data_IF_369125877291
#
_entry.id   IF_369125877291
#
_cell.length_a   1.000
_cell.length_b   1.000
_cell.length_c   1.000
_cell.angle_alpha   90.00
_cell.angle_beta   90.00
_cell.angle_gamma   90.00
#
_symmetry.space_group_name_H-M   'P 1'
#
loop_
_entity.id
_entity.type
_entity.pdbx_description
1 polymer ?
#
# COMPACT_ATOMS: atom_id res chain seq x y z
N UNK A 1 -18.73 -22.02 -6.23
CA UNK A 1 -18.00 -22.63 -5.39
C UNK A 1 -17.73 -24.04 -5.52
N UNK A 2 -15.86 -24.38 -5.43
CA UNK A 2 -15.46 -25.43 -5.54
C UNK A 2 -16.02 -26.41 -4.97
N UNK A 3 -16.27 -27.68 -5.79
CA UNK A 3 -17.08 -28.80 -5.83
C UNK A 3 -15.75 -30.02 -5.82
N UNK A 4 -15.92 -31.18 -5.24
CA UNK A 4 -15.00 -32.16 -5.27
C UNK A 4 -14.47 -32.65 -6.86
N UNK A 5 -15.80 -32.50 -7.19
CA UNK A 5 -16.11 -32.38 -9.22
C UNK A 5 -14.99 -31.50 -9.75
N UNK A 6 -15.11 -30.68 -9.11
CA UNK A 6 -13.93 -29.17 -9.67
C UNK A 6 -12.98 -29.63 -9.66
N UNK A 7 -12.26 -29.96 -7.88
CA UNK A 7 -11.06 -29.97 -7.98
C UNK A 7 -10.36 -31.42 -8.34
N UNK A 8 -10.98 -32.31 -8.78
CA UNK A 8 -10.50 -33.53 -9.56
C UNK A 8 -10.36 -32.91 -10.70
N UNK A 9 -11.31 -32.36 -11.82
CA UNK A 9 -11.09 -31.90 -12.60
C UNK A 9 -9.90 -30.69 -12.88
N UNK A 10 -9.81 -29.95 -12.30
CA UNK A 10 -8.53 -29.26 -12.12
C UNK A 10 -7.45 -29.86 -11.97
N UNK A 11 -7.12 -30.66 -11.26
CA UNK A 11 -6.15 -31.61 -10.77
C UNK A 11 -5.95 -32.53 -12.34
N UNK A 12 -6.72 -33.16 -12.85
CA UNK A 12 -6.97 -33.76 -14.08
C UNK A 12 -6.38 -32.67 -15.19
N UNK A 13 -6.60 -31.92 -15.74
CA UNK A 13 -6.82 -30.80 -16.60
C UNK A 13 -5.10 -30.25 -16.11
N UNK A 14 -4.51 -30.16 -15.22
CA UNK A 14 -2.78 -29.81 -14.43
C UNK A 14 -2.35 -31.13 -15.35
N UNK A 15 -2.31 -32.10 -14.85
CA UNK A 15 -1.65 -33.83 -14.74
C UNK A 15 -1.65 -34.01 -16.45
N UNK A 16 -2.40 -33.79 -17.15
CA UNK A 16 -2.48 -34.08 -18.43
C UNK A 16 -1.70 -33.08 -19.43
N UNK A 17 -1.45 -31.62 -19.02
CA UNK A 17 -0.60 -30.75 -19.48
C UNK A 17 0.68 -31.38 -19.33
N UNK A 18 1.50 -31.05 -20.68
CA UNK A 18 2.96 -31.33 -20.63
C UNK A 18 3.64 -30.48 -19.70
N UNK A 19 4.89 -31.25 -18.88
CA UNK A 19 5.62 -30.21 -18.21
C UNK A 19 6.36 -28.99 -18.56
N UNK A 20 5.69 -27.61 -18.29
CA UNK A 20 6.18 -26.69 -18.63
C UNK A 20 6.39 -25.20 -17.41
N UNK A 21 7.22 -24.65 -17.77
CA UNK A 21 6.89 -23.10 -17.21
C UNK A 21 5.10 -22.87 -16.99
N UNK A 22 4.12 -22.79 -18.16
CA UNK A 22 2.65 -22.27 -17.87
C UNK A 22 2.02 -23.70 -17.16
N UNK A 23 2.13 -24.91 -16.87
CA UNK A 23 1.94 -25.69 -16.04
C UNK A 23 2.39 -25.47 -14.49
N UNK A 24 3.11 -24.63 -14.34
CA UNK A 24 3.51 -24.08 -13.00
C UNK A 24 3.48 -22.98 -12.61
N UNK A 25 2.54 -22.64 -13.63
CA UNK A 25 1.89 -21.33 -13.27
C UNK A 25 0.55 -21.46 -12.68
N UNK A 26 0.46 -22.42 -13.59
CA UNK A 26 -1.13 -22.77 -13.50
C UNK A 26 -1.82 -23.59 -12.36
N UNK A 27 -0.62 -24.34 -11.78
CA UNK A 27 -1.11 -25.45 -10.40
C UNK A 27 -0.37 -24.28 -9.34
N UNK A 28 0.40 -22.82 -9.43
CA UNK A 28 0.64 -22.22 -8.57
C UNK A 28 -1.10 -21.28 -8.56
N UNK A 29 -1.71 -20.60 -9.18
CA UNK A 29 -2.68 -20.06 -9.16
C UNK A 29 -3.81 -20.90 -8.35
N UNK A 30 -3.97 -22.52 -8.93
CA UNK A 30 -4.85 -22.87 -8.23
C UNK A 30 -4.93 -23.07 -6.65
N UNK A 31 -3.58 -23.07 -6.05
CA UNK A 31 -2.91 -23.13 -4.64
C UNK A 31 -3.61 -22.21 -4.33
N UNK A 32 -3.18 -20.65 -4.74
CA UNK A 32 -3.50 -19.39 -4.56
C UNK A 32 -4.88 -19.14 -4.02
N UNK A 33 -5.89 -20.11 -4.90
CA UNK A 33 -7.04 -19.69 -5.37
C UNK A 33 -7.83 -20.49 -4.48
N UNK A 34 -7.23 -21.73 -3.91
CA UNK A 34 -7.51 -22.49 -3.19
C UNK A 34 -7.78 -21.86 -1.90
N UNK A 35 -6.02 -21.82 -1.75
CA UNK A 35 -6.08 -20.88 -0.15
C UNK A 35 -6.74 -19.42 0.09
N UNK A 36 -7.29 -18.83 -0.95
CA UNK A 36 -8.23 -17.96 -0.34
C UNK A 36 -9.87 -18.30 -0.18
N UNK A 37 -9.96 -19.33 -0.99
CA UNK A 37 -11.40 -19.79 -0.75
C UNK A 37 -11.55 -20.27 0.34
N UNK A 38 -10.28 -21.62 1.06
CA UNK A 38 -10.40 -21.75 2.25
C UNK A 38 -10.25 -20.33 3.46
N UNK A 39 -9.84 -19.18 3.16
CA UNK A 39 -10.00 -18.61 4.64
C UNK A 39 -11.36 -17.67 4.97
N UNK A 40 -12.55 -18.19 3.73
CA UNK A 40 -13.86 -17.48 3.60
C UNK A 40 -14.47 -19.04 3.83
N UNK A 41 -14.10 -20.10 3.58
CA UNK A 41 -14.73 -20.97 4.86
C UNK A 41 -14.40 -21.22 5.76
N UNK A 42 -13.20 -21.30 6.18
CA UNK A 42 -12.49 -21.02 7.45
C UNK A 42 -13.44 -19.88 8.41
N UNK A 43 -13.42 -19.23 7.94
CA UNK A 43 -14.57 -17.76 8.77
C UNK A 43 -15.94 -18.63 8.90
N UNK A 44 -16.27 -18.98 7.85
CA UNK A 44 -18.24 -19.60 7.70
C UNK A 44 -18.23 -20.75 9.04
N UNK A 45 -17.02 -21.42 8.81
CA UNK A 45 -16.67 -22.63 9.70
C UNK A 45 -17.39 -22.03 11.36
N UNK A 46 -15.86 -21.27 11.76
CA UNK A 46 -15.69 -20.51 12.61
C UNK A 46 -17.35 -19.84 13.07
N UNK A 47 -17.88 -19.09 12.51
CA UNK A 47 -19.62 -18.60 12.67
C UNK A 47 -20.73 -19.34 12.70
N UNK A 48 -20.43 -20.97 12.12
CA UNK A 48 -21.34 -22.24 12.48
C UNK A 48 -20.91 -22.63 14.00
N UNK A 49 -19.71 -22.59 14.04
CA UNK A 49 -19.24 -23.28 15.22
C UNK A 49 -19.70 -22.27 16.69
N UNK A 50 -19.57 -20.93 16.36
CA UNK A 50 -19.71 -20.00 17.60
C UNK A 50 -21.26 -20.00 18.10
N UNK A 51 -22.17 -19.86 17.07
CA UNK A 51 -23.84 -20.16 16.87
C UNK A 51 -23.88 -21.47 17.08
N UNK A 52 -23.47 -22.59 17.38
CA UNK A 52 -23.56 -23.78 18.18
C UNK A 52 -23.16 -23.62 19.38
N UNK A 53 -22.03 -22.83 19.56
CA UNK A 53 -21.70 -22.69 20.86
C UNK A 53 -22.61 -22.14 22.35
N UNK A 54 -22.50 -20.49 21.43
CA UNK A 54 -23.01 -19.35 22.18
C UNK A 54 -24.59 -19.53 22.19
N UNK A 55 -25.78 -20.01 21.05
CA UNK A 55 -26.81 -20.09 21.15
C UNK A 55 -27.42 -21.16 21.51
N UNK A 56 -26.70 -22.48 21.26
CA UNK A 56 -27.51 -24.02 20.94
C UNK A 56 -26.69 -24.68 22.46
N UNK A 57 -26.01 -24.17 22.87
CA UNK A 57 -25.48 -24.42 24.53
C UNK A 57 -24.47 -25.79 24.07
N UNK A 58 -23.72 -26.14 22.82
CA UNK A 58 -22.80 -26.94 22.25
C UNK A 58 -21.59 -27.16 22.95
N UNK A 59 -20.95 -27.71 23.27
CA UNK A 59 -19.66 -27.66 23.65
C UNK A 59 -18.77 -27.29 22.68
N UNK A 60 -17.60 -26.16 23.07
CA UNK A 60 -16.87 -25.67 21.82
C UNK A 60 -16.33 -27.20 21.17
N UNK A 61 -15.64 -28.49 21.81
CA UNK A 61 -15.07 -29.33 20.81
C UNK A 61 -16.13 -30.49 20.12
N UNK A 62 -17.28 -30.23 20.42
CA UNK A 62 -18.95 -30.41 19.85
C UNK A 62 -18.45 -29.71 18.44
N UNK A 63 -18.88 -28.39 18.56
CA UNK A 63 -19.43 -27.72 17.81
C UNK A 63 -18.16 -27.40 16.66
N UNK A 64 -16.73 -28.03 17.12
CA UNK A 64 -16.23 -28.07 15.43
C UNK A 64 -15.88 -29.47 15.26
N UNK A 65 -16.37 -30.55 15.60
CA UNK A 65 -15.93 -31.91 15.55
C UNK A 65 -16.68 -32.38 14.20
N UNK A 66 -15.44 -32.97 13.68
CA UNK A 66 -15.58 -33.86 12.44
C UNK A 66 -15.09 -32.57 11.18
N UNK A 67 -14.78 -31.34 12.07
CA UNK A 67 -14.72 -30.52 10.68
C UNK A 67 -13.14 -30.81 10.29
N UNK A 68 -12.14 -31.09 10.51
CA UNK A 68 -10.49 -31.39 10.45
C UNK A 68 -9.89 -30.02 10.85
N UNK A 69 -10.78 -28.75 11.54
CA UNK A 69 -9.94 -27.77 12.04
C UNK A 69 -10.27 -27.64 13.26
N UNK A 70 -8.68 -27.42 14.19
CA UNK A 70 -8.58 -27.39 15.69
C UNK A 70 -9.54 -26.81 16.13
N UNK A 71 -9.85 -27.00 17.53
CA UNK A 71 -11.05 -26.27 18.19
C UNK A 71 -10.31 -24.72 18.48
N UNK A 72 -9.12 -25.04 19.44
CA UNK A 72 -8.20 -23.61 19.44
C UNK A 72 -7.96 -22.82 18.55
N UNK A 73 -7.87 -23.24 17.08
CA UNK A 73 -8.34 -22.23 15.87
C UNK A 73 -9.62 -21.54 15.24
N UNK A 74 -10.60 -22.34 16.08
CA UNK A 74 -11.99 -21.11 16.31
C UNK A 74 -12.09 -21.08 17.55
N UNK A 75 -11.52 -21.34 18.73
CA UNK A 75 -12.01 -21.11 19.58
C UNK A 75 -10.60 -21.19 20.68
N UNK A 76 -9.78 -19.80 20.79
CA UNK A 76 -8.70 -19.34 21.43
C UNK A 76 -8.58 -19.73 22.84
N UNK A 77 -7.51 -20.36 23.14
CA UNK A 77 -8.19 -20.51 24.63
C UNK A 77 -8.01 -19.89 25.50
N UNK A 78 -8.49 -19.47 26.56
CA UNK A 78 -8.88 -18.15 27.62
C UNK A 78 -7.24 -17.66 27.86
N UNK A 79 -6.70 -17.31 27.73
CA UNK A 79 -5.63 -16.34 28.12
C UNK A 79 -5.21 -14.88 28.56
N UNK A 80 -6.00 -14.54 29.85
CA UNK A 80 -5.88 -13.47 30.27
C UNK A 80 -6.99 -12.70 30.39
N UNK A 81 -7.47 -11.46 30.78
CA UNK A 81 -8.89 -10.63 30.76
C UNK A 81 -9.40 -9.95 29.35
N UNK A 82 -7.74 -10.03 28.08
CA UNK A 82 -8.14 -9.16 27.42
C UNK A 82 -9.06 -9.95 26.19
N UNK A 83 -9.45 -11.16 26.19
CA UNK A 83 -10.68 -11.69 25.48
C UNK A 83 -12.33 -12.17 25.73
N UNK A 84 -11.96 -11.16 26.79
CA UNK A 84 -13.75 -11.37 26.89
C UNK A 84 -14.81 -10.39 25.97
N UNK A 85 -13.87 -9.06 26.10
CA UNK A 85 -14.32 -8.12 25.35
C UNK A 85 -14.54 -8.89 23.39
N UNK A 86 -13.26 -9.29 23.15
CA UNK A 86 -13.54 -10.13 21.65
C UNK A 86 -14.51 -11.22 21.51
N UNK A 87 -14.60 -11.97 22.56
CA UNK A 87 -15.71 -13.14 22.60
C UNK A 87 -17.15 -12.03 22.56
N UNK A 88 -17.36 -11.60 23.24
CA UNK A 88 -18.43 -10.57 23.57
C UNK A 88 -18.67 -9.56 22.06
N UNK A 89 -17.91 -9.42 21.44
CA UNK A 89 -18.33 -8.41 20.26
C UNK A 89 -18.45 -9.84 18.90
N UNK A 90 -17.51 -11.04 19.10
CA UNK A 90 -17.86 -11.72 18.18
C UNK A 90 -19.01 -12.48 18.28
N UNK A 91 -19.55 -12.46 19.82
CA UNK A 91 -21.21 -12.92 20.19
C UNK A 91 -22.14 -11.98 19.15
N UNK A 92 -22.14 -10.84 19.70
CA UNK A 92 -23.16 -9.67 18.86
C UNK A 92 -23.07 -9.94 17.93
N UNK A 93 -22.23 -10.19 16.95
CA UNK A 93 -22.23 -10.23 15.38
C UNK A 93 -22.61 -11.83 14.97
N UNK A 94 -23.15 -12.53 15.71
CA UNK A 94 -23.14 -14.15 15.42
C UNK A 94 -24.80 -13.73 14.83
N UNK A 95 -25.02 -14.38 13.53
CA UNK A 95 -26.58 -14.42 12.89
C UNK A 95 -27.47 -15.27 13.59
N UNK A 96 -28.42 -15.47 13.13
CA UNK A 96 -29.82 -15.95 14.14
C UNK A 96 -29.97 -17.25 13.97
N UNK A 97 -29.33 -18.20 13.71
CA UNK A 97 -29.57 -19.78 13.04
C UNK A 97 -29.78 -20.25 13.90
N UNK A 98 -31.20 -20.94 13.56
CA UNK A 98 -31.84 -22.05 14.47
C UNK A 98 -30.29 -23.24 14.25
N UNK A 99 -30.52 -24.81 15.12
CA UNK A 99 -29.78 -25.80 15.18
C UNK A 99 -29.62 -26.19 13.90
N UNK A 100 -30.39 -26.61 13.44
CA UNK A 100 -30.11 -27.59 11.77
C UNK A 100 -29.75 -26.60 10.84
N UNK A 101 -29.68 -25.29 10.62
CA UNK A 101 -29.04 -24.55 10.02
C UNK A 101 -26.96 -24.09 9.72
N UNK A 102 -27.39 -23.84 11.55
CA UNK A 102 -25.98 -23.83 12.07
C UNK A 102 -24.85 -25.13 11.69
N UNK A 103 -25.51 -26.25 11.96
CA UNK A 103 -25.02 -27.35 11.62
C UNK A 103 -24.86 -27.64 10.69
N UNK A 104 -26.00 -27.25 9.27
CA UNK A 104 -25.77 -27.33 8.04
C UNK A 104 -24.37 -26.99 7.34
N UNK A 105 -24.23 -25.62 8.22
CA UNK A 105 -23.53 -23.91 7.57
C UNK A 105 -22.43 -25.06 8.15
N UNK A 106 -21.83 -25.64 8.94
CA UNK A 106 -20.62 -26.04 9.65
C UNK A 106 -20.13 -27.48 8.65
N UNK A 107 -20.61 -28.07 8.27
CA UNK A 107 -20.86 -29.08 7.89
C UNK A 107 -20.56 -29.14 6.27
N UNK A 108 -20.83 -28.19 5.97
CA UNK A 108 -20.53 -27.52 4.60
C UNK A 108 -19.30 -27.01 3.99
N UNK A 109 -18.94 -25.95 5.38
CA UNK A 109 -18.24 -25.33 5.76
C UNK A 109 -16.85 -26.28 5.43
N UNK A 110 -16.89 -27.45 6.58
CA UNK A 110 -16.17 -28.14 6.56
C UNK A 110 -15.58 -29.71 5.50
N UNK A 111 -17.01 -29.76 5.06
CA UNK A 111 -16.71 -30.13 3.65
C UNK A 111 -15.71 -29.78 2.25
N UNK A 112 -16.19 -28.49 2.27
CA UNK A 112 -15.72 -27.69 1.22
C UNK A 112 -13.77 -27.09 1.82
N UNK A 113 -13.67 -26.98 3.09
CA UNK A 113 -12.23 -26.70 3.27
C UNK A 113 -11.57 -28.21 3.27
N UNK A 114 -11.99 -29.51 3.44
CA UNK A 114 -11.60 -30.79 2.92
C UNK A 114 -11.21 -30.94 1.45
N UNK A 115 -11.65 -30.58 0.62
CA UNK A 115 -11.55 -30.37 -1.10
C UNK A 115 -11.00 -29.70 -1.02
N UNK A 116 -11.01 -28.01 -0.68
CA UNK A 116 -9.93 -27.23 -0.97
C UNK A 116 -8.44 -27.30 -0.43
N UNK A 117 -8.24 -28.35 0.67
CA UNK A 117 -6.90 -28.91 0.65
C UNK A 117 -6.57 -29.85 -0.07
N UNK A 118 -7.38 -31.01 -0.46
CA UNK A 118 -7.16 -32.19 -1.68
C UNK A 118 -6.56 -31.45 -2.59
N UNK A 119 -7.12 -30.07 -3.49
CA UNK A 119 -6.67 -29.46 -4.50
C UNK A 119 -5.33 -28.68 -4.37
N UNK A 120 -5.43 -28.25 -3.32
CA UNK A 120 -4.00 -27.09 -2.61
C UNK A 120 -2.91 -28.38 -2.38
N UNK A 121 -2.97 -29.54 -2.12
CA UNK A 121 -1.99 -30.67 -1.92
C UNK A 121 -1.98 -31.45 -2.93
N UNK A 122 -2.82 -31.29 -4.10
CA UNK A 122 -2.53 -31.90 -5.47
C UNK A 122 -1.89 -30.98 -6.27
N UNK A 123 -2.33 -29.93 -6.46
CA UNK A 123 -1.66 -28.87 -6.94
C UNK A 123 0.10 -28.57 -6.58
N UNK A 124 0.48 -28.31 -5.69
CA UNK A 124 1.84 -28.35 -4.96
C UNK A 124 2.69 -29.43 -5.30
N UNK A 125 1.74 -30.91 -5.58
CA UNK A 125 3.01 -32.04 -5.96
C UNK A 125 2.84 -31.85 -7.61
N UNK A 126 2.28 -31.02 -8.57
CA UNK A 126 2.33 -31.43 -9.46
C UNK A 126 3.64 -30.49 -9.70
N UNK A 127 3.23 -28.85 -9.12
CA UNK A 127 4.42 -28.11 -9.14
C UNK A 127 5.44 -28.11 -8.66
N UNK A 128 5.57 -29.03 -7.54
CA UNK A 128 7.32 -29.66 -7.12
C UNK A 128 7.18 -30.42 -8.42
N UNK A 129 7.11 -31.80 -8.57
CA UNK A 129 7.46 -32.76 -9.41
C UNK A 129 7.62 -31.91 -10.89
N UNK A 130 7.02 -30.99 -11.36
CA UNK A 130 7.30 -30.04 -12.56
C UNK A 130 8.62 -29.34 -12.87
N UNK A 131 8.85 -28.59 -11.13
CA UNK A 131 9.95 -27.22 -10.81
C UNK A 131 10.98 -28.49 -10.74
N UNK A 132 10.96 -29.91 -10.41
CA UNK A 132 11.99 -30.94 -10.08
C UNK A 132 12.33 -31.09 -11.64
N UNK A 133 11.87 -31.67 -12.69
CA UNK A 133 11.97 -32.32 -13.89
C UNK A 133 12.39 -31.31 -14.67
N UNK A 134 12.43 -29.50 -14.30
CA UNK A 134 12.66 -28.62 -15.21
C UNK A 134 13.93 -28.75 -14.75
N UNK A 135 14.38 -28.83 -13.64
CA UNK A 135 15.35 -28.51 -12.99
C UNK A 135 16.68 -30.07 -13.52
N UNK A 136 16.08 -30.88 -13.04
CA UNK A 136 17.05 -32.18 -13.29
C UNK A 136 17.35 -32.79 -14.79
N UNK A 137 15.77 -32.60 -15.68
CA UNK A 137 16.05 -32.93 -17.27
C UNK A 137 16.23 -32.38 -18.49
N UNK A 138 15.90 -31.16 -18.81
CA UNK A 138 15.86 -30.30 -19.67
C UNK A 138 16.99 -29.06 -19.51
N UNK A 139 17.57 -28.72 -18.31
CA UNK A 139 18.42 -27.29 -18.31
C UNK A 139 19.71 -27.41 -17.51
N UNK A 140 20.29 -28.54 -18.27
CA UNK A 140 22.00 -28.66 -18.18
C UNK A 140 22.19 -26.82 -18.66
N UNK A 141 22.93 -25.63 -18.17
CA UNK A 141 22.93 -25.22 -18.12
C UNK A 141 22.31 -23.66 -18.27
N UNK A 142 20.88 -23.85 -17.87
CA UNK A 142 19.64 -23.05 -18.26
C UNK A 142 18.89 -22.57 -16.56
N UNK A 143 19.60 -22.76 -15.84
CA UNK A 143 18.73 -22.71 -14.56
C UNK A 143 18.14 -20.81 -14.26
N UNK A 144 19.09 -19.65 -15.37
CA UNK A 144 18.50 -18.31 -15.36
C UNK A 144 16.80 -18.35 -16.10
N UNK A 145 16.60 -19.18 -16.35
CA UNK A 145 15.01 -20.22 -16.79
C UNK A 145 14.20 -19.97 -15.39
N UNK A 146 14.64 -20.21 -14.16
CA UNK A 146 14.19 -20.40 -12.76
C UNK A 146 13.91 -19.34 -12.39
N UNK A 147 14.86 -18.59 -12.07
CA UNK A 147 14.36 -17.08 -11.99
C UNK A 147 13.58 -15.97 -12.61
N UNK A 148 13.71 -16.45 -13.95
CA UNK A 148 12.79 -16.21 -15.09
C UNK A 148 11.60 -16.12 -14.86
N UNK A 149 11.10 -17.85 -14.54
CA UNK A 149 10.21 -18.47 -14.19
C UNK A 149 9.69 -17.08 -13.25
N UNK A 150 10.39 -17.21 -11.75
CA UNK A 150 10.14 -16.80 -10.71
C UNK A 150 9.73 -15.03 -10.72
N UNK A 151 10.68 -14.52 -12.28
CA UNK A 151 10.47 -13.19 -12.46
C UNK A 151 9.01 -12.73 -13.44
N UNK A 152 8.68 -13.30 -14.06
CA UNK A 152 7.54 -13.57 -15.14
C UNK A 152 6.17 -14.11 -13.92
N UNK A 153 6.86 -14.97 -12.55
CA UNK A 153 5.46 -15.76 -12.54
C UNK A 153 4.61 -15.23 -11.46
N UNK A 154 5.81 -13.81 -10.52
CA UNK A 154 5.65 -13.74 -9.29
C UNK A 154 5.49 -14.36 -8.22
N UNK A 155 6.30 -15.64 -8.46
CA UNK A 155 6.59 -16.47 -7.61
C UNK A 155 8.14 -16.36 -6.95
N UNK A 156 7.24 -16.17 -5.46
CA UNK A 156 8.76 -15.92 -4.46
C UNK A 156 9.85 -17.00 -4.77
N UNK A 157 11.30 -16.56 -4.92
CA UNK A 157 12.39 -17.40 -5.09
C UNK A 157 12.79 -18.49 -4.07
N UNK A 158 12.00 -18.15 -2.75
CA UNK A 158 12.12 -18.88 -1.19
C UNK A 158 10.93 -20.09 -1.54
N UNK A 159 9.84 -19.62 -1.98
CA UNK A 159 9.31 -20.70 -2.45
C UNK A 159 9.57 -22.16 -3.13
N UNK A 160 10.32 -21.20 -4.97
CA UNK A 160 11.07 -22.67 -5.53
C UNK A 160 12.21 -23.29 -4.79
N UNK A 161 12.86 -22.59 -3.87
CA UNK A 161 13.78 -23.30 -2.97
C UNK A 161 13.33 -24.37 -2.18
N UNK A 162 12.29 -23.72 -1.42
CA UNK A 162 11.95 -24.85 -0.47
C UNK A 162 10.72 -26.00 -1.29
N UNK A 163 10.25 -25.37 -2.70
CA UNK A 163 9.95 -27.07 -3.40
C UNK A 163 10.86 -27.99 -3.84
N UNK A 164 12.02 -27.07 -4.40
CA UNK A 164 13.41 -28.09 -4.77
C UNK A 164 14.10 -29.07 -3.49
N UNK A 165 14.25 -27.81 -2.42
CA UNK A 165 14.08 -28.87 -1.15
C UNK A 165 13.25 -30.18 -1.00
N UNK A 166 12.30 -29.94 -0.94
CA UNK A 166 11.25 -31.14 -0.62
C UNK A 166 11.34 -31.94 -1.41
N UNK A 167 11.55 -32.22 -2.79
CA UNK A 167 12.02 -32.49 -3.52
C UNK A 167 13.22 -33.27 -4.01
N UNK A 168 14.05 -33.24 -3.17
CA UNK A 168 15.30 -33.56 -2.72
C UNK A 168 16.60 -33.45 -4.33
N UNK A 169 15.89 -32.19 -4.57
CA UNK A 169 17.02 -31.78 -6.04
C UNK A 169 18.16 -31.33 -5.21
N UNK A 170 19.17 -31.69 -5.79
CA UNK A 170 20.30 -31.19 -5.51
C UNK A 170 20.95 -30.34 -6.36
N UNK A 171 21.02 -28.66 -5.58
CA UNK A 171 21.11 -27.55 -5.63
C UNK A 171 22.86 -27.23 -5.55
N UNK A 172 22.81 -27.37 -7.43
CA UNK A 172 24.50 -27.46 -7.39
C UNK A 172 25.10 -25.82 -7.19
N UNK A 173 26.40 -25.66 -6.29
CA UNK A 173 26.82 -24.60 -6.36
C UNK A 173 26.54 -23.52 -7.44
N UNK A 174 26.24 -22.31 -7.29
CA UNK A 174 26.12 -21.53 -8.82
C UNK A 174 27.46 -21.50 -9.41
N UNK A 175 27.74 -21.82 -10.17
CA UNK A 175 29.01 -22.21 -11.50
C UNK A 175 29.03 -20.78 -12.09
N UNK A 176 30.06 -20.62 -12.19
CA UNK A 176 30.49 -19.06 -12.70
C UNK A 176 29.43 -18.68 -14.07
N UNK A 177 28.42 -17.53 -13.75
CA UNK A 177 27.41 -17.03 -14.90
C UNK A 177 28.50 -16.78 -15.78
N UNK A 178 28.12 -16.90 -17.38
CA UNK A 178 28.93 -16.65 -18.04
C UNK A 178 28.82 -14.98 -18.66
N UNK A 179 29.88 -14.14 -18.26
CA UNK A 179 29.40 -12.62 -18.42
C UNK A 179 30.41 -11.64 -20.06
N UNK A 180 29.17 -11.31 -20.45
CA UNK A 180 29.26 -10.90 -21.72
C UNK A 180 30.51 -10.22 -21.65
N UNK A 181 31.32 -10.39 -22.96
CA UNK A 181 32.24 -9.37 -23.45
C UNK A 181 31.75 -8.19 -24.24
N UNK A 182 32.50 -6.87 -24.43
CA UNK A 182 31.98 -5.68 -25.15
C UNK A 182 32.25 -6.42 -26.67
N UNK A 183 33.11 -7.38 -27.40
CA UNK A 183 33.33 -8.20 -28.50
C UNK A 183 32.46 -9.03 -28.69
N UNK A 184 31.61 -9.41 -27.78
CA UNK A 184 30.31 -10.50 -28.27
C UNK A 184 29.04 -9.74 -29.68
N UNK A 185 29.00 -10.80 -29.96
CA UNK A 185 28.14 -10.49 -31.52
C UNK A 185 26.85 -10.10 -30.91
N UNK A 186 26.48 -11.20 -29.92
CA UNK A 186 25.18 -10.81 -29.14
C UNK A 186 25.09 -11.53 -27.91
N UNK A 187 24.63 -11.19 -27.21
CA UNK A 187 24.63 -11.39 -25.90
C UNK A 187 22.84 -11.46 -25.13
N UNK A 188 22.61 -12.41 -24.04
CA UNK A 188 21.69 -11.89 -23.21
C UNK A 188 21.01 -10.82 -22.63
N UNK A 189 20.53 -10.08 -22.23
CA UNK A 189 20.54 -9.27 -21.34
C UNK A 189 21.08 -9.29 -19.87
N UNK A 190 20.71 -10.69 -19.17
CA UNK A 190 21.13 -11.06 -18.08
C UNK A 190 22.84 -11.30 -18.42
N UNK A 191 23.80 -11.58 -19.26
CA UNK A 191 25.04 -11.16 -19.46
C UNK A 191 25.55 -9.86 -19.28
N UNK A 192 25.05 -9.33 -20.20
CA UNK A 192 25.24 -7.80 -20.02
C UNK A 192 24.96 -7.23 -19.04
N UNK A 193 23.91 -6.91 -18.11
CA UNK A 193 23.63 -6.95 -16.78
C UNK A 193 24.85 -7.19 -15.67
N UNK A 194 25.10 -8.48 -16.02
CA UNK A 194 26.67 -8.83 -15.12
C UNK A 194 28.00 -7.69 -16.05
N UNK A 195 28.04 -7.59 -17.03
CA UNK A 195 29.16 -7.06 -17.38
C UNK A 195 29.61 -5.90 -16.75
N UNK A 196 28.32 -5.53 -16.85
CA UNK A 196 27.76 -3.50 -16.53
C UNK A 196 27.66 -3.68 -15.26
N UNK A 197 27.69 -4.82 -14.19
CA UNK A 197 27.38 -4.70 -12.63
C UNK A 197 26.13 -4.04 -12.26
N UNK A 198 25.35 -4.24 -13.09
CA UNK A 198 23.99 -4.15 -13.02
C UNK A 198 23.10 -4.86 -12.49
N UNK A 199 21.90 -4.67 -11.99
CA UNK A 199 20.65 -5.58 -11.67
C UNK A 199 19.52 -5.46 -13.27
N UNK A 200 19.93 -6.91 -13.93
CA UNK A 200 18.84 -6.98 -14.82
C UNK A 200 17.79 -6.30 -14.99
N UNK A 201 17.02 -6.21 -14.25
CA UNK A 201 15.39 -5.76 -14.61
C UNK A 201 16.00 -4.23 -14.55
N UNK A 202 16.72 -3.68 -13.56
CA UNK A 202 17.22 -2.27 -14.18
C UNK A 202 17.73 -1.83 -15.16
N UNK A 203 18.61 -2.41 -15.83
CA UNK A 203 19.07 -2.79 -17.47
C UNK A 203 17.64 -2.95 -18.47
N UNK A 204 16.64 -3.67 -18.01
CA UNK A 204 15.41 -3.82 -18.56
C UNK A 204 14.45 -2.16 -18.89
N UNK A 205 14.20 -1.73 -17.57
CA UNK A 205 13.46 -1.19 -17.52
C UNK A 205 13.70 0.55 -17.93
N UNK A 206 15.44 0.58 -18.04
CA UNK A 206 15.92 1.71 -18.02
C UNK A 206 16.23 1.74 -19.93
N UNK A 207 16.39 0.31 -20.63
CA UNK A 207 16.16 -0.15 -22.29
C UNK A 207 14.59 0.37 -22.93
N UNK A 208 13.62 0.07 -21.85
CA UNK A 208 12.09 0.57 -22.28
C UNK A 208 11.88 1.80 -22.24
N UNK A 209 12.01 2.38 -21.35
CA UNK A 209 12.47 3.88 -20.88
C UNK A 209 12.88 4.69 -21.76
N UNK A 210 14.28 4.61 -22.36
CA UNK A 210 14.98 4.85 -23.55
C UNK A 210 14.39 4.75 -24.67
N UNK A 211 13.90 3.59 -25.03
CA UNK A 211 12.94 3.39 -26.55
C UNK A 211 12.03 3.71 -26.81
N UNK A 212 11.17 4.41 -26.08
CA UNK A 212 10.16 5.05 -26.21
C UNK A 212 10.12 6.24 -27.52
N UNK A 213 9.26 5.78 -28.58
CA UNK A 213 8.95 6.71 -29.39
C UNK A 213 9.37 8.42 -29.05
N UNK A 214 8.77 8.96 -28.41
CA UNK A 214 8.42 10.38 -27.57
C UNK A 214 9.79 10.76 -27.53
N UNK A 215 10.62 9.86 -26.95
CA UNK A 215 12.20 9.99 -26.41
C UNK A 215 13.25 9.63 -27.62
N UNK A 216 12.86 8.98 -28.71
CA UNK A 216 13.65 8.91 -29.99
C UNK A 216 15.04 10.02 -29.86
N UNK A 217 14.64 11.21 -30.07
CA UNK A 217 15.23 12.59 -30.42
C UNK A 217 15.97 13.12 -29.16
N UNK A 218 16.02 12.35 -27.82
CA UNK A 218 17.35 12.05 -26.74
C UNK A 218 18.37 11.79 -27.42
N UNK A 219 19.44 12.75 -26.84
CA UNK A 219 20.73 12.67 -26.63
C UNK A 219 20.92 11.03 -25.87
N UNK A 220 20.30 10.88 -25.01
CA UNK A 220 20.15 9.28 -24.23
C UNK A 220 18.82 8.53 -24.74
N UNK A 221 18.67 8.35 -25.77
CA UNK A 221 17.85 7.74 -26.42
C UNK A 221 18.49 6.02 -26.35
N UNK A 222 17.88 4.92 -26.39
CA UNK A 222 19.02 4.15 -26.27
C UNK A 222 18.91 3.33 -28.32
N UNK A 223 20.20 3.28 -28.33
CA UNK A 223 21.05 3.12 -29.33
C UNK A 223 20.01 1.89 -30.27
N UNK A 224 19.60 2.74 -31.90
CA UNK A 224 19.44 1.14 -32.48
C UNK A 224 19.81 0.60 -32.89
N UNK A 225 21.02 0.55 -32.51
CA UNK A 225 21.90 -0.91 -32.95
C UNK A 225 22.33 -1.69 -31.68
N UNK A 226 21.68 -1.04 -30.63
CA UNK A 226 21.51 -1.76 -29.40
C UNK A 226 21.08 -3.04 -29.13
N UNK A 227 20.42 -3.46 -30.00
CA UNK A 227 19.22 -4.71 -30.03
C UNK A 227 19.26 -5.41 -31.18
N UNK A 228 19.10 -6.88 -31.51
CA UNK A 228 19.10 -7.68 -32.43
C UNK A 228 18.07 -8.21 -32.82
N UNK A 229 17.15 -8.66 -34.11
CA UNK A 229 16.36 -9.37 -34.19
C UNK A 229 15.89 -10.07 -33.23
N UNK A 230 16.62 -10.88 -32.90
CA UNK A 230 16.62 -12.41 -31.92
C UNK A 230 16.21 -11.99 -30.77
N UNK A 231 15.81 -10.46 -29.94
CA UNK A 231 15.22 -10.28 -28.38
C UNK A 231 16.89 -10.12 -27.78
N UNK A 232 18.25 -10.65 -28.32
CA UNK A 232 19.26 -10.26 -27.66
C UNK A 232 19.44 -8.53 -27.95
N UNK A 233 20.78 -8.27 -27.18
CA UNK A 233 21.97 -6.84 -27.32
C UNK A 233 23.15 -7.11 -27.78
N UNK A 234 23.55 -5.82 -28.53
CA UNK A 234 24.40 -5.97 -28.67
C UNK A 234 25.25 -5.31 -27.31
N UNK A 235 26.16 -6.31 -26.64
CA UNK A 235 27.51 -5.63 -25.76
C UNK A 235 27.59 -4.24 -25.46
N UNK A 236 28.69 -4.07 -26.32
CA UNK A 236 29.33 -2.79 -26.96
C UNK A 236 28.51 -1.58 -27.16
N UNK A 237 27.77 -1.66 -27.57
CA UNK A 237 26.93 -0.80 -27.99
C UNK A 237 25.80 -0.18 -26.54
N UNK A 238 25.27 -1.69 -26.02
CA UNK A 238 24.83 -1.46 -24.72
C UNK A 238 25.53 -0.81 -23.51
N UNK A 239 27.06 -0.84 -23.43
CA UNK A 239 27.51 -0.57 -22.71
C UNK A 239 28.19 0.57 -22.43
N UNK A 240 28.56 1.33 -24.32
CA UNK A 240 28.59 2.70 -24.25
C UNK A 240 27.64 3.48 -24.24
N UNK A 241 26.33 3.54 -24.61
CA UNK A 241 25.10 4.48 -23.91
C UNK A 241 24.59 3.97 -22.69
N UNK A 242 25.03 2.78 -21.88
CA UNK A 242 24.73 2.93 -20.59
C UNK A 242 25.93 3.68 -19.75
N UNK A 243 27.76 3.77 -20.06
CA UNK A 243 28.34 4.63 -19.65
C UNK A 243 27.90 5.90 -20.18
N UNK A 244 27.39 6.90 -21.25
CA UNK A 244 27.65 8.20 -21.62
C UNK A 244 25.69 8.80 -20.79
N UNK A 245 24.98 7.41 -19.72
CA UNK A 245 24.54 7.83 -19.24
C UNK A 245 24.49 9.17 -17.67
N UNK A 246 24.09 9.82 -17.26
CA UNK A 246 24.19 10.54 -16.37
C UNK A 246 24.65 9.59 -14.81
N UNK A 247 25.48 9.60 -14.37
CA UNK A 247 25.98 8.89 -12.77
C UNK A 247 24.10 8.84 -11.96
N UNK A 248 23.30 8.07 -12.53
CA UNK A 248 22.50 7.67 -11.29
C UNK A 248 23.30 7.28 -9.78
N UNK A 249 23.84 7.77 -8.90
CA UNK A 249 24.67 8.22 -7.70
C UNK A 249 24.44 6.65 -7.33
N UNK A 250 25.21 5.67 -7.55
CA UNK A 250 25.26 3.90 -6.82
C UNK A 250 24.63 4.39 -5.40
N UNK A 251 23.07 3.52 -5.79
CA UNK A 251 22.50 3.59 -4.49
C UNK A 251 22.97 2.76 -3.65
N UNK A 252 23.31 2.87 -2.12
CA UNK A 252 23.92 2.25 -1.09
C UNK A 252 23.21 1.18 -1.05
N UNK A 253 24.14 -0.25 -1.02
CA UNK A 253 22.68 -1.68 -1.24
C UNK A 253 21.39 -1.33 -0.86
N UNK A 254 20.54 -1.13 -1.31
CA UNK A 254 19.55 -0.90 -1.32
C UNK A 254 18.98 -1.97 -0.52
N UNK A 255 17.89 -1.93 0.25
CA UNK A 255 17.31 -3.23 1.14
C UNK A 255 15.81 -3.75 0.10
N UNK A 256 15.28 -4.73 0.23
CA UNK A 256 14.01 -5.03 -0.03
C UNK A 256 12.87 -4.13 0.05
N UNK A 257 11.88 -3.64 -0.06
CA UNK A 257 10.89 -3.09 0.53
C UNK A 257 10.37 -3.39 1.15
N UNK A 258 9.99 -4.82 1.52
CA UNK A 258 9.55 -5.81 2.63
C UNK A 258 10.65 -5.78 3.86
N UNK A 259 11.83 -5.64 3.72
CA UNK A 259 12.80 -5.32 4.75
C UNK A 259 12.67 -3.85 4.98
N UNK A 260 12.51 -2.95 4.39
CA UNK A 260 12.33 -1.27 4.45
C UNK A 260 10.69 -1.54 5.41
N UNK A 261 9.98 -1.97 5.04
CA UNK A 261 8.28 -1.83 5.59
C UNK A 261 8.80 -2.91 7.20
N UNK A 262 9.62 -3.61 7.32
CA UNK A 262 10.02 -4.28 9.04
C UNK A 262 10.64 -3.15 9.43
N UNK A 263 11.73 -2.40 8.96
CA UNK A 263 12.52 -1.63 9.83
C UNK A 263 11.71 -0.03 10.27
N UNK A 264 10.34 -0.01 9.70
CA UNK A 264 9.09 0.87 9.98
C UNK A 264 8.21 0.61 10.77
N UNK A 265 8.41 -0.52 10.95
CA UNK A 265 7.11 -1.48 11.79
C UNK A 265 6.23 -1.40 11.24
N UNK A 266 5.68 -1.70 10.12
CA UNK A 266 4.62 -1.60 9.29
C UNK A 266 4.13 -2.46 8.55
N UNK A 267 3.20 -3.51 8.50
CA UNK A 267 2.64 -4.34 6.92
C UNK A 267 2.77 -4.02 5.91
N UNK A 268 3.77 -5.33 5.43
CA UNK A 268 4.05 -5.07 4.13
C UNK A 268 2.83 -4.59 3.05
N UNK A 269 2.14 -4.60 2.88
CA UNK A 269 1.01 -4.20 1.98
C UNK A 269 0.36 -2.49 2.11
N UNK A 270 0.61 -2.43 3.63
CA UNK A 270 0.31 -0.99 3.69
C UNK A 270 1.13 -0.03 2.76
N UNK A 271 2.64 -0.60 3.81
CA UNK A 271 3.72 0.26 2.55
C UNK A 271 3.82 0.29 1.23
N UNK A 272 3.44 -1.11 0.65
CA UNK A 272 3.51 -0.79 -1.00
C UNK A 272 2.45 -0.32 -1.61
N UNK A 273 1.23 -0.07 -0.95
CA UNK A 273 0.30 0.25 -1.59
C UNK A 273 1.28 1.92 -1.12
N UNK A 274 1.11 2.23 -0.13
CA UNK A 274 1.98 3.80 0.37
C UNK A 274 3.01 4.07 -1.03
N UNK A 275 3.70 3.00 -1.21
CA UNK A 275 4.80 3.74 -2.05
C UNK A 275 4.56 3.63 -3.30
N UNK A 276 3.26 2.56 -4.01
CA UNK A 276 3.11 2.66 -4.97
C UNK A 276 2.30 3.97 -5.54
N UNK A 277 1.32 4.89 -4.65
CA UNK A 277 0.13 5.87 -4.46
C UNK A 277 1.78 7.30 -4.97
N UNK A 278 2.94 7.06 -4.37
CA UNK A 278 3.74 8.35 -4.28
C UNK A 278 4.66 7.74 -5.42
N UNK A 279 4.84 6.79 -5.81
CA UNK A 279 5.49 6.84 -7.59
C UNK A 279 4.48 7.35 -8.47
N UNK A 280 3.24 7.07 -8.35
CA UNK A 280 2.18 7.67 -9.49
C UNK A 280 2.11 8.82 -9.61
N UNK A 281 2.31 9.73 -8.09
CA UNK A 281 2.51 11.08 -7.98
C UNK A 281 3.68 11.58 -8.61
N UNK A 282 4.30 11.17 -8.59
CA UNK A 282 6.40 11.64 -8.59
C UNK A 282 6.77 12.15 -7.40
N UNK A 283 6.41 11.86 -6.10
CA UNK A 283 6.64 12.43 -5.19
C UNK A 283 8.07 11.56 -4.53
N UNK A 284 8.06 10.30 -4.80
CA UNK A 284 9.61 9.37 -4.97
C UNK A 284 10.39 9.68 -5.93
N UNK A 285 11.31 10.04 -5.11
CA UNK A 285 12.65 10.47 -5.93
C UNK A 285 13.87 8.84 -6.34
N UNK A 286 14.38 8.64 -7.24
CA UNK A 286 15.45 7.69 -7.14
C UNK A 286 16.21 7.26 -6.38
N UNK A 287 16.48 8.40 -5.37
CA UNK A 287 17.06 8.27 -4.11
C UNK A 287 16.52 7.29 -2.79
N UNK A 288 15.16 7.53 -2.95
CA UNK A 288 14.67 6.61 -2.29
C UNK A 288 13.99 5.51 -2.41
N UNK A 289 14.27 5.41 -3.48
CA UNK A 289 13.46 4.20 -4.84
C UNK A 289 13.70 4.05 -5.73
N UNK A 290 15.20 2.97 -5.79
CA UNK A 290 15.62 2.95 -6.98
C UNK A 290 14.86 2.11 -8.25
N UNK A 291 14.91 2.49 -9.38
CA UNK A 291 14.32 1.55 -10.41
C UNK A 291 14.62 -0.19 -10.26
N UNK A 292 15.33 -0.46 -9.58
CA UNK A 292 15.19 -2.16 -9.38
C UNK A 292 14.22 -2.38 -8.12
N UNK A 293 13.60 -1.58 -7.73
CA UNK A 293 13.08 -1.57 -6.44
C UNK A 293 13.55 -1.59 -4.92
N UNK A 294 15.00 -1.51 -4.84
CA UNK A 294 15.34 -1.38 -4.05
C UNK A 294 15.59 0.30 -3.19
N UNK A 295 15.39 -0.07 -1.87
CA UNK A 295 14.62 0.74 -1.03
C UNK A 295 16.11 1.63 -0.32
N UNK A 296 16.32 2.90 -0.76
CA UNK A 296 17.59 3.68 0.30
C UNK A 296 17.06 3.57 2.18
N UNK A 297 17.75 2.45 2.71
CA UNK A 297 16.61 2.45 4.67
C UNK A 297 16.73 4.18 4.74
N UNK A 298 17.67 5.09 4.81
CA UNK A 298 17.66 6.08 5.64
C UNK A 298 16.74 7.09 4.99
N UNK A 299 16.82 7.02 3.32
CA UNK A 299 16.06 8.36 2.91
C UNK A 299 14.47 7.91 2.93
N UNK A 300 14.26 6.09 2.97
CA UNK A 300 12.80 5.44 2.95
C UNK A 300 12.27 6.00 4.69
N UNK A 301 13.08 5.51 5.71
CA UNK A 301 12.35 5.82 7.14
C UNK A 301 12.20 7.01 7.42
N UNK A 302 12.89 8.24 6.39
CA UNK A 302 12.95 9.41 6.68
C UNK A 302 11.44 9.90 5.87
N UNK A 303 11.58 9.41 4.51
CA UNK A 303 10.50 9.48 4.06
C UNK A 303 8.56 9.22 4.27
N UNK A 304 9.22 7.51 4.89
CA UNK A 304 8.04 7.02 5.78
C UNK A 304 7.71 7.84 6.97
N UNK A 305 8.48 8.31 8.02
CA UNK A 305 8.19 9.20 9.34
C UNK A 305 7.87 10.29 8.26
N UNK A 306 8.31 10.95 7.51
CA UNK A 306 7.37 12.58 7.11
C UNK A 306 6.14 11.76 6.93
N UNK A 307 6.04 10.77 6.19
CA UNK A 307 4.44 10.80 5.98
C UNK A 307 3.65 9.74 6.55
N UNK A 308 4.06 9.68 8.13
CA UNK A 308 3.07 9.06 8.70
C UNK A 308 2.28 9.79 9.33
N UNK A 309 3.27 11.18 10.03
CA UNK A 309 2.72 12.11 10.15
C UNK A 309 1.57 12.78 9.74
N UNK A 310 2.05 12.97 8.44
CA UNK A 310 0.55 12.88 7.59
C UNK A 310 -1.13 12.46 7.39
N UNK A 311 -1.62 13.09 7.35
CA UNK A 311 -3.45 12.78 7.42
C UNK A 311 -4.50 13.29 6.39
N UNK A 312 -5.41 12.54 6.42
CA UNK A 312 -5.84 12.77 4.88
C UNK A 312 -7.23 14.00 5.36
N UNK A 313 -8.02 15.08 4.00
CA UNK A 313 -8.85 15.67 4.02
C UNK A 313 -9.95 15.21 4.68
N UNK A 314 -10.30 14.16 4.75
CA UNK A 314 -11.88 13.72 5.26
C UNK A 314 -11.31 13.55 6.61
N UNK A 315 -10.00 12.91 7.33
CA UNK A 315 -10.15 12.76 8.40
C UNK A 315 -9.88 13.95 9.07
N UNK A 316 -9.78 15.34 8.97
CA UNK A 316 -9.16 16.69 9.49
C UNK A 316 -10.60 17.07 9.37
N UNK A 317 -11.72 16.73 8.52
CA UNK A 317 -12.40 17.58 8.89
C UNK A 317 -13.91 16.73 9.66
N UNK A 318 -13.61 15.10 9.89
CA UNK A 318 -14.23 15.18 10.97
C UNK A 318 -13.55 14.94 12.09
N UNK A 319 -12.24 15.83 12.26
CA UNK A 319 -12.24 16.03 13.83
C UNK A 319 -12.12 17.71 13.91
N UNK A 320 -12.65 17.93 13.26
CA UNK A 320 -13.17 20.01 13.37
C UNK A 320 -14.42 19.74 12.96
N UNK A 321 -15.16 18.97 12.75
CA UNK A 321 -16.57 19.03 12.69
C UNK A 321 -17.12 19.79 11.39
N UNK A 322 -16.68 19.86 10.40
CA UNK A 322 -16.49 20.87 9.02
C UNK A 322 -16.69 19.94 8.15
N UNK A 323 -17.91 20.55 7.04
CA UNK A 323 -18.10 19.53 5.70
C UNK A 323 -16.67 19.88 4.59
N UNK A 324 -16.32 19.07 4.07
CA UNK A 324 -15.25 18.51 3.10
C UNK A 324 -15.06 19.58 2.20
N UNK A 325 -16.34 19.98 1.52
CA UNK A 325 -16.37 21.36 0.69
C UNK A 325 -15.99 22.10 0.90
N UNK A 326 -16.58 22.52 1.95
CA UNK A 326 -16.56 24.02 2.80
C UNK A 326 -14.80 24.44 3.23
N UNK A 327 -14.27 22.97 3.83
CA UNK A 327 -12.93 23.39 3.99
C UNK A 327 -12.10 22.69 3.07
N UNK A 328 -12.04 22.61 2.59
CA UNK A 328 -11.41 22.49 0.81
C UNK A 328 -11.31 23.73 0.47
N UNK A 329 -12.00 24.45 0.43
CA UNK A 329 -12.75 25.83 -0.35
C UNK A 329 -11.59 26.98 0.21
N UNK A 330 -11.91 26.45 1.43
CA UNK A 330 -11.02 27.53 2.54
C UNK A 330 -9.58 27.21 2.27
N UNK A 331 -8.79 26.12 2.37
CA UNK A 331 -6.95 25.89 2.24
C UNK A 331 -6.97 26.68 0.61
N UNK A 332 -8.16 26.10 -0.43
CA UNK A 332 -7.54 26.58 -1.48
C UNK A 332 -7.17 28.18 -1.97
N UNK A 333 -8.45 29.02 -1.00
CA UNK A 333 -8.70 30.71 -0.25
C UNK A 333 -7.13 31.12 -0.10
N UNK A 334 -6.79 29.86 1.05
CA UNK A 334 -5.77 30.40 1.76
C UNK A 334 -4.07 30.13 1.28
N UNK A 335 -4.28 28.99 0.22
CA UNK A 335 -2.98 29.10 -0.19
C UNK A 335 -3.06 30.05 -1.22
N UNK A 336 -3.90 30.67 -1.83
CA UNK A 336 -4.08 31.70 -2.73
C UNK A 336 -3.43 32.62 -2.34
N UNK A 337 -3.98 33.32 -1.35
CA UNK A 337 -3.58 33.99 -0.57
C UNK A 337 -2.24 34.23 0.48
N UNK A 338 -1.38 33.21 0.23
CA UNK A 338 -0.04 33.28 0.81
C UNK A 338 -0.04 32.96 2.21
N UNK A 339 -1.58 32.78 2.82
CA UNK A 339 -1.81 32.32 4.73
C UNK A 339 -2.17 30.93 4.81
N UNK A 340 -2.03 30.00 3.93
CA UNK A 340 -1.84 28.71 4.46
C UNK A 340 -0.19 28.27 4.57
N UNK A 341 0.16 27.44 5.64
CA UNK A 341 1.06 26.93 5.77
C UNK A 341 1.95 25.97 4.79
N UNK A 342 2.80 26.81 4.27
CA UNK A 342 3.39 25.95 2.63
C UNK A 342 3.67 24.15 3.82
N UNK A 343 4.36 24.48 4.70
CA UNK A 343 4.51 22.85 5.56
C UNK A 343 3.41 22.07 5.57
N UNK A 344 1.98 22.42 5.91
CA UNK A 344 1.48 21.84 6.46
C UNK A 344 0.56 20.85 4.71
N UNK A 345 1.12 21.34 3.92
CA UNK A 345 0.85 20.40 2.85
C UNK A 345 1.93 20.09 1.96
N UNK A 346 2.84 19.14 2.37
CA UNK A 346 4.18 18.57 2.26
C UNK A 346 4.17 18.19 0.56
N UNK A 347 4.45 18.46 -0.58
CA UNK A 347 4.51 18.02 -2.12
C UNK A 347 2.82 18.33 -2.56
N UNK A 348 2.13 19.36 -2.09
CA UNK A 348 1.06 19.45 -2.82
C UNK A 348 -0.36 18.64 -3.20
N UNK A 349 0.25 16.93 -3.04
CA UNK A 349 -0.75 16.28 -3.00
C UNK A 349 -2.13 15.95 -1.78
N UNK A 350 -3.20 15.26 -1.58
CA UNK A 350 -3.93 15.21 -1.00
C UNK A 350 -4.17 14.78 0.28
N UNK A 351 -2.46 14.63 1.31
CA UNK A 351 -1.79 14.57 2.50
C UNK A 351 -1.93 15.51 2.95
N UNK A 352 -1.69 15.62 4.76
CA UNK A 352 -1.60 16.85 5.31
C UNK A 352 -0.82 16.69 6.83
N UNK A 353 0.12 17.92 6.67
CA UNK A 353 0.25 18.10 8.27
C UNK A 353 -0.68 17.93 9.32
N UNK A 354 -1.28 16.65 10.01
CA UNK A 354 -2.66 16.64 10.88
C UNK A 354 -2.51 18.35 11.56
N UNK A 355 -1.65 18.22 12.65
CA UNK A 355 -1.11 19.26 13.84
C UNK A 355 -1.02 20.51 12.66
N UNK A 356 -0.28 20.74 12.10
CA UNK A 356 -0.06 21.79 11.78
C UNK A 356 -1.76 22.83 10.71
N UNK A 357 -2.14 21.89 9.94
CA UNK A 357 -3.88 22.32 9.62
C UNK A 357 -4.58 22.26 10.47
N UNK A 358 -4.83 21.85 11.42
CA UNK A 358 -5.60 21.45 12.96
C UNK A 358 -5.10 22.86 13.81
N UNK A 359 -3.96 23.76 13.75
CA UNK A 359 -3.19 24.66 14.53
C UNK A 359 -3.97 25.69 13.33
N UNK A 360 -3.71 25.91 12.33
CA UNK A 360 -4.03 26.71 11.43
C UNK A 360 -5.89 26.99 11.43
N UNK A 361 -6.11 25.93 11.35
CA UNK A 361 -7.83 25.88 10.72
C UNK A 361 -8.30 26.34 12.66
N UNK A 362 -7.78 26.21 13.81
CA UNK A 362 -8.23 26.61 14.86
C UNK A 362 -7.60 28.22 14.89
N UNK A 363 -6.66 28.56 14.22
CA UNK A 363 -6.45 30.05 14.61
C UNK A 363 -7.19 30.41 13.10
N UNK A 364 -7.90 30.20 12.08
CA UNK A 364 -8.59 30.61 11.30
C UNK A 364 -10.36 31.09 12.01
N UNK A 365 -10.66 29.94 12.93
CA UNK A 365 -12.26 29.95 13.15
C UNK A 365 -11.95 30.22 14.60
N UNK A 366 -10.54 31.32 14.77
CA UNK A 366 -10.62 31.98 16.27
C UNK A 366 -11.61 33.29 16.26
N UNK A 367 -12.43 33.73 17.37
CA UNK A 367 -13.41 34.11 17.32
C UNK A 367 -14.83 34.39 16.31
N UNK A 368 -15.56 35.31 16.69
CA UNK A 368 -17.24 35.59 16.30
C UNK A 368 -17.01 35.59 14.97
N UNK A 369 -18.33 35.72 13.80
CA UNK A 369 -18.21 36.27 13.12
C UNK A 369 -18.59 37.91 13.40
N UNK A 370 -18.88 38.66 12.38
CA UNK A 370 -19.36 40.11 12.78
C UNK A 370 -20.63 40.36 12.69
N UNK A 371 -21.50 39.09 12.09
CA UNK A 371 -22.79 38.91 12.38
C UNK A 371 -23.30 38.63 13.63
N UNK A 372 -22.79 37.16 13.88
CA UNK A 372 -22.79 36.33 14.95
C UNK A 372 -22.61 37.76 16.17
N UNK A 373 -21.55 38.31 16.53
CA UNK A 373 -21.17 39.30 17.22
C UNK A 373 -21.94 40.49 16.89
N UNK A 374 -22.43 41.00 16.58
CA UNK A 374 -23.66 41.67 16.35
C UNK A 374 -24.40 41.49 17.12
N UNK A 375 -25.25 40.34 17.16
CA UNK A 375 -26.13 39.60 17.39
C UNK A 375 -26.03 39.54 19.47
N UNK A 376 -24.83 39.11 19.13
CA UNK A 376 -24.62 38.81 20.84
C UNK A 376 -24.68 40.28 21.35
N UNK A 377 -24.07 41.28 20.94
CA UNK A 377 -24.13 42.66 21.03
C UNK A 377 -25.21 43.70 20.99
N UNK A 378 -26.16 42.77 20.80
CA UNK A 378 -27.74 43.51 20.31
C UNK A 378 -27.81 44.56 19.19
N UNK A 379 -26.76 44.38 18.27
CA UNK A 379 -27.13 45.38 17.29
C UNK A 379 -27.04 45.17 15.81
N UNK A 380 -26.88 45.98 14.89
CA UNK A 380 -26.89 45.53 13.49
C UNK A 380 -25.38 45.10 13.34
N UNK A 381 -25.41 43.83 12.05
CA UNK A 381 -23.87 43.91 11.60
C UNK A 381 -23.29 45.42 11.07
N UNK A 382 -24.33 46.17 10.04
CA UNK A 382 -23.92 47.27 9.95
C UNK A 382 -23.32 48.65 10.55
N UNK A 383 -24.16 48.39 11.90
CA UNK A 383 -23.46 49.58 13.21
C UNK A 383 -22.25 49.03 14.00
N UNK A 384 -22.16 47.79 13.81
CA UNK A 384 -20.63 47.17 14.33
C UNK A 384 -19.64 47.40 13.36
N UNK A 385 -19.88 46.95 12.23
CA UNK A 385 -19.18 47.54 10.76
C UNK A 385 -18.54 49.29 11.31
N UNK A 386 -19.46 49.90 11.10
CA UNK A 386 -19.27 51.18 11.22
C UNK A 386 -18.70 51.36 11.88
N UNK A 387 -18.46 51.10 13.66
CA UNK A 387 -18.17 51.86 14.73
C UNK A 387 -16.57 51.06 14.89
N UNK A 388 -16.51 49.96 14.36
CA UNK A 388 -14.99 49.39 14.17
C UNK A 388 -14.18 50.27 13.00
N UNK A 389 -14.78 50.53 11.48
CA UNK A 389 -14.33 51.24 10.99
C UNK A 389 -13.57 52.76 11.42
N UNK A 390 -14.36 53.17 12.42
CA UNK A 390 -14.34 54.35 13.29
C UNK A 390 -13.23 54.32 14.00
N UNK A 391 -13.10 53.70 15.21
CA UNK A 391 -12.16 53.09 15.94
C UNK A 391 -10.67 52.92 15.22
N UNK A 392 -10.90 52.03 13.75
CA UNK A 392 -9.61 51.60 13.14
C UNK A 392 -9.06 52.86 12.50
N UNK A 393 -9.71 54.64 12.84
CA UNK A 393 -9.26 55.62 12.06
C UNK A 393 -9.64 55.47 9.98
N UNK A 394 -10.16 54.51 9.88
CA UNK A 394 -10.51 54.16 8.40
C UNK A 394 -11.38 55.07 7.71
N UNK A 395 -12.06 55.95 8.35
CA UNK A 395 -13.53 56.64 7.80
C UNK A 395 -12.94 58.27 8.07
N UNK A 396 -11.41 58.28 7.95
CA UNK A 396 -10.65 59.97 7.31
C UNK A 396 -11.07 60.87 9.02
N UNK A 397 -11.80 60.17 9.60
CA UNK A 397 -12.32 61.15 10.78
C UNK A 397 -10.46 61.32 11.50
N UNK A 398 -10.11 62.41 12.33
CA UNK A 398 -9.22 63.00 12.73
C UNK A 398 -9.11 62.17 14.18
N UNK A 399 -10.51 61.96 14.75
CA UNK A 399 -10.87 60.94 15.87
C UNK A 399 -10.51 59.64 15.95
N UNK A 400 -9.00 58.99 15.43
CA UNK A 400 -9.52 57.19 15.45
C UNK A 400 -9.10 57.24 17.41
N UNK A 401 -10.21 56.55 17.82
CA UNK A 401 -9.79 56.30 19.57
C UNK A 401 -8.97 55.46 19.59
N UNK A 402 -8.55 54.68 18.86
CA UNK A 402 -7.67 53.28 18.63
C UNK A 402 -8.69 52.26 18.80
N UNK A 403 -8.67 51.21 17.89
CA UNK A 403 -9.53 50.33 18.34
C UNK A 403 -8.51 49.12 19.56
N UNK A 404 -8.73 48.87 20.69
CA UNK A 404 -7.98 48.67 21.52
C UNK A 404 -8.10 47.26 21.22
N UNK A 405 -6.49 46.77 21.26
CA UNK A 405 -6.03 45.42 21.17
C UNK A 405 -6.40 44.42 21.55
N UNK A 406 -6.98 43.54 20.65
CA UNK A 406 -7.44 41.92 20.52
C UNK A 406 -8.72 42.01 20.57
N UNK A 407 -9.81 43.46 20.37
CA UNK A 407 -10.86 43.61 19.79
C UNK A 407 -11.34 42.46 18.70
N UNK A 408 -9.80 43.10 17.47
CA UNK A 408 -10.22 42.39 16.08
C UNK A 408 -9.49 41.43 16.02
N UNK A 409 -9.30 40.51 15.74
CA UNK A 409 -7.90 39.64 15.30
C UNK A 409 -7.57 38.98 14.41
N UNK A 410 -6.17 39.21 14.02
CA UNK A 410 -5.66 39.09 12.69
C UNK A 410 -6.47 38.30 11.65
N UNK A 411 -7.08 37.29 11.74
CA UNK A 411 -8.41 36.93 10.79
C UNK A 411 -9.40 37.24 10.43
N UNK A 412 -9.15 38.82 10.96
CA UNK A 412 -10.92 39.31 10.82
C UNK A 412 -12.06 39.72 11.77
N UNK A 413 -11.56 38.80 12.14
CA UNK A 413 -12.86 38.34 13.11
C UNK A 413 -12.95 38.72 14.50
N UNK A 414 -13.65 38.91 15.32
CA UNK A 414 -13.83 39.49 16.49
C UNK A 414 -13.92 38.31 17.83
N UNK A 415 -13.37 39.43 18.59
CA UNK A 415 -13.00 38.36 20.10
C UNK A 415 -14.24 38.79 20.67
N UNK A 416 -15.47 37.99 21.19
CA UNK A 416 -16.44 38.12 21.40
C UNK A 416 -16.23 39.11 22.90
N UNK A 417 -15.32 38.71 23.71
CA UNK A 417 -15.35 39.27 25.30
C UNK A 417 -14.47 40.06 25.20
N UNK A 418 -13.61 40.51 24.63
CA UNK A 418 -13.01 41.89 24.25
C UNK A 418 -13.64 42.90 23.05
N UNK A 419 -14.21 42.34 22.06
CA UNK A 419 -15.80 43.05 21.56
C UNK A 419 -16.56 43.67 22.24
N UNK A 420 -17.07 42.85 23.08
CA UNK A 420 -18.05 43.21 24.22
C UNK A 420 -17.53 44.23 25.40
N UNK A 421 -16.59 44.35 25.63
CA UNK A 421 -16.04 45.22 26.78
C UNK A 421 -15.70 46.85 25.66
N UNK A 422 -15.13 46.53 24.78
CA UNK A 422 -15.18 47.95 23.78
C UNK A 422 -16.31 48.35 23.48
N UNK A 423 -17.37 47.43 23.16
CA UNK A 423 -19.13 48.05 22.58
C UNK A 423 -19.23 48.20 23.77
N UNK A 424 -19.39 48.17 25.22
CA UNK A 424 -19.76 48.48 26.42
C UNK A 424 -19.38 50.25 26.82
N UNK A 425 -18.16 50.45 26.04
CA UNK A 425 -17.45 51.59 26.75
C UNK A 425 -18.07 52.78 25.26
N UNK A 426 -18.85 52.21 24.13
CA UNK A 426 -19.19 52.96 23.24
C UNK A 426 -20.57 53.49 23.50
N UNK A 427 -21.51 52.83 24.19
CA UNK A 427 -23.00 52.93 24.70
C UNK A 427 -23.43 53.81 26.28
N UNK A 428 -21.93 54.27 27.17
CA UNK A 428 -21.49 55.22 27.44
C UNK A 428 -21.06 56.93 27.05
#
# INVERSE_FOLDING_TARGET
MTTPQDADRILTELRGKPSSTDRVRDAHRAVTDALGAGREQRKALATAAWVLHHRHGISKRRAVAGSGVQVYTVFPPPSAPADAEQEAEIVAQLPDWDHDEATRRRDTAAALLHTLKLLEDGAREVRRTDIAHLYTGQLDGRQHEITDISADLDIEASTIRGDLKAADVPLRPVHRFRTATPGDASATLGEIARMLGVPRLVLKERIRYWSAPERARHEQAFPADGRTDDGHYRPGPVRQWWQQMPVVAAAPAGISLRRAAEQVGEPYESVRSAVQQAVDKGELTSEVIAADGSVNPAKFTAWWSRRKGLTTLPKLCAQVGTGIKAFRLAIRAAETDGTFPAEARPGGGDLYDGPKVLAWWADRTRGVSLVDAAGELGTTPERLRYQLRKAEGRLGTREGTGLPAGVRLDNGRLDLKAARAWWNTLDT
#
